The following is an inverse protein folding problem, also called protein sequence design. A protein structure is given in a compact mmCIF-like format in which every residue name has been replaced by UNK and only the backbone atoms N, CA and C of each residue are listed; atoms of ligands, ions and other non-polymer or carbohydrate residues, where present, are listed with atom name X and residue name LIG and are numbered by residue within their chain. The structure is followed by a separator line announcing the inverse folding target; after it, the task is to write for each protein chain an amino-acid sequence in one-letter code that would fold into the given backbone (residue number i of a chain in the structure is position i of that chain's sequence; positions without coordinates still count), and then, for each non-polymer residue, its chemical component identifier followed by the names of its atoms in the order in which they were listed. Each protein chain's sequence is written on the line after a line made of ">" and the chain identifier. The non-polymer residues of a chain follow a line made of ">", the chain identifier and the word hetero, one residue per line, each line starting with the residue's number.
data_IF_031487947907
#
_entry.id   IF_031487947907
#
_cell.length_a   1.000
_cell.length_b   1.000
_cell.length_c   1.000
_cell.angle_alpha   90.00
_cell.angle_beta   90.00
_cell.angle_gamma   90.00
#
_symmetry.space_group_name_H-M   'P 1'
#
loop_
_entity.id
_entity.type
_entity.pdbx_description
1 polymer ?
#
# COMPACT_ATOMS: atom_id res chain seq x y z
N UNK A 1 17.43 1.36 17.74
CA UNK A 1 16.42 -0.13 17.47
C UNK A 1 17.56 -0.07 15.94
N UNK A 2 17.45 -1.44 15.46
CA UNK A 2 18.17 -1.67 13.58
C UNK A 2 17.58 -0.33 12.96
N UNK A 3 18.00 0.30 12.01
CA UNK A 3 17.40 1.13 10.88
C UNK A 3 16.04 0.53 10.16
N UNK A 4 16.82 -0.87 9.29
CA UNK A 4 16.01 -1.12 8.83
C UNK A 4 14.81 -1.54 9.44
N UNK A 5 14.24 -1.95 10.22
CA UNK A 5 13.46 -2.29 11.53
C UNK A 5 12.53 -0.95 10.98
N UNK A 6 12.91 0.55 11.69
CA UNK A 6 12.23 1.61 11.83
C UNK A 6 11.53 2.14 10.35
N UNK A 7 12.48 1.90 9.47
CA UNK A 7 12.23 2.20 7.94
C UNK A 7 10.69 1.12 7.51
N UNK A 8 11.19 -0.10 7.65
CA UNK A 8 9.99 -1.23 7.38
C UNK A 8 8.82 -1.03 8.28
N UNK A 9 8.77 -0.53 9.28
CA UNK A 9 7.50 -0.38 10.08
C UNK A 9 7.32 0.83 9.74
N UNK A 10 8.09 1.89 9.57
CA UNK A 10 7.10 3.01 9.17
C UNK A 10 6.63 3.07 8.44
N UNK A 11 7.58 2.74 7.28
CA UNK A 11 6.51 2.49 5.92
C UNK A 11 4.75 1.61 6.09
N UNK A 12 5.07 0.69 6.68
CA UNK A 12 3.73 -0.23 6.78
C UNK A 12 2.51 0.94 7.50
N UNK A 13 2.71 1.36 8.93
CA UNK A 13 2.03 2.18 8.78
C UNK A 13 1.87 3.48 8.10
N UNK A 14 2.60 4.00 7.25
CA UNK A 14 1.98 5.03 6.11
C UNK A 14 0.80 4.37 5.32
N UNK A 15 1.78 3.06 4.74
CA UNK A 15 0.24 2.46 4.05
C UNK A 15 -1.12 1.92 4.82
N UNK A 16 -1.11 1.79 5.98
CA UNK A 16 -2.14 1.78 7.30
C UNK A 16 -2.88 3.20 6.52
N UNK A 17 -2.30 4.30 7.44
CA UNK A 17 -2.94 5.59 7.34
C UNK A 17 -3.42 6.25 5.78
N UNK A 18 -2.00 5.81 4.66
CA UNK A 18 -3.48 5.64 3.22
C UNK A 18 -4.68 5.75 3.33
N UNK A 19 -4.58 3.69 3.76
CA UNK A 19 -5.65 3.14 3.68
C UNK A 19 -6.97 3.64 4.10
N UNK A 20 -6.55 4.28 5.64
CA UNK A 20 -7.42 4.55 6.32
C UNK A 20 -8.32 6.27 5.64
N UNK A 21 -7.25 6.61 4.95
CA UNK A 21 -7.59 8.29 4.24
C UNK A 21 -8.42 7.50 3.64
N UNK A 22 -8.05 6.53 2.64
CA UNK A 22 -8.61 6.38 1.11
C UNK A 22 -10.05 5.63 1.72
N UNK A 23 -10.35 5.24 2.70
CA UNK A 23 -11.69 4.50 2.53
C UNK A 23 -12.01 5.23 3.64
N UNK A 24 -11.92 6.96 4.01
CA UNK A 24 -12.94 7.96 4.44
C UNK A 24 -13.63 8.76 3.22
N UNK A 25 -12.71 9.04 2.27
CA UNK A 25 -13.54 9.09 0.78
C UNK A 25 -14.14 8.29 0.19
N UNK A 26 -14.62 7.25 0.51
CA UNK A 26 -15.42 6.15 -0.05
C UNK A 26 -16.86 6.94 0.22
N UNK A 27 -17.18 7.32 1.21
CA UNK A 27 -19.02 8.63 1.44
C UNK A 27 -19.01 9.18 -0.15
N UNK A 28 -18.16 9.86 0.06
CA UNK A 28 -18.09 10.93 -1.02
C UNK A 28 -17.93 10.59 -2.82
N UNK A 29 -16.85 9.82 -2.77
CA UNK A 29 -16.82 9.00 -4.12
C UNK A 29 -18.48 8.45 -4.11
N UNK A 30 -19.07 7.39 -2.98
CA UNK A 30 -20.39 6.84 -3.75
C UNK A 30 -21.56 7.73 -3.86
N UNK A 31 -21.43 9.20 -3.26
CA UNK A 31 -22.56 10.42 -3.65
C UNK A 31 -21.78 10.70 -4.93
N UNK A 32 -20.95 10.86 -5.13
CA UNK A 32 -20.32 11.36 -6.61
C UNK A 32 -20.37 11.00 -8.04
N UNK A 33 -20.60 9.18 -7.17
CA UNK A 33 -20.92 8.29 -8.22
C UNK A 33 -22.52 7.68 -8.66
N UNK A 34 -23.33 8.19 -7.92
CA UNK A 34 -24.71 8.18 -7.80
C UNK A 34 -24.94 9.55 -8.92
N UNK A 35 -24.70 10.70 -8.90
CA UNK A 35 -24.64 11.61 -9.53
C UNK A 35 -24.62 11.34 -11.28
N UNK A 36 -23.46 10.53 -11.23
CA UNK A 36 -22.78 10.37 -12.62
C UNK A 36 -23.56 9.38 -13.57
N UNK A 37 -23.89 9.43 -14.91
CA UNK A 37 -24.94 9.01 -15.58
C UNK A 37 -23.71 7.36 -15.80
N UNK A 38 -23.61 6.39 -15.21
CA UNK A 38 -22.71 5.45 -15.12
C UNK A 38 -23.54 4.35 -15.08
N UNK A 39 -23.49 2.96 -16.06
CA UNK A 39 -24.20 1.99 -16.11
C UNK A 39 -24.04 1.26 -14.60
N UNK A 40 -24.96 0.77 -13.82
CA UNK A 40 -24.91 0.25 -12.85
C UNK A 40 -24.20 -0.59 -12.34
N UNK A 41 -23.23 -1.43 -13.19
CA UNK A 41 -22.36 -2.67 -13.02
C UNK A 41 -21.06 -1.74 -13.33
N UNK A 42 -20.60 -0.73 -13.78
CA UNK A 42 -19.20 0.27 -13.47
C UNK A 42 -19.12 0.90 -12.57
N UNK A 43 -20.21 1.11 -11.79
CA UNK A 43 -20.08 1.94 -10.29
C UNK A 43 -20.21 1.15 -9.27
N UNK A 44 -20.53 -0.07 -9.04
CA UNK A 44 -20.67 -1.25 -8.75
C UNK A 44 -19.02 -1.91 -8.58
N UNK A 45 -18.64 -1.84 -9.75
CA UNK A 45 -17.41 -1.81 -9.67
C UNK A 45 -16.00 -1.08 -9.27
N UNK A 46 -16.08 -0.21 -9.44
CA UNK A 46 -15.66 1.19 -8.84
C UNK A 46 -15.49 1.14 -7.66
N UNK A 47 -16.61 0.91 -6.88
CA UNK A 47 -16.86 1.15 -5.53
C UNK A 47 -16.13 -0.26 -4.62
N UNK A 48 -16.46 -1.26 -5.53
CA UNK A 48 -15.81 -2.63 -4.80
C UNK A 48 -13.98 -2.38 -4.78
N UNK A 49 -13.81 -1.92 -6.14
CA UNK A 49 -12.24 -1.60 -6.47
C UNK A 49 -12.02 -0.83 -5.30
N UNK A 50 -12.16 0.09 -4.88
CA UNK A 50 -12.22 0.85 -4.04
C UNK A 50 -12.06 0.61 -2.53
N UNK A 51 -13.33 -0.35 -2.14
CA UNK A 51 -12.94 -1.00 -0.85
C UNK A 51 -11.44 -2.18 -1.05
N UNK A 52 -11.28 -2.78 -1.71
CA UNK A 52 -10.21 -3.99 -2.38
C UNK A 52 -9.24 -3.30 -2.19
N UNK A 53 -8.92 -2.10 -2.60
CA UNK A 53 -7.28 -1.31 -2.51
C UNK A 53 -7.10 -0.45 -1.34
N UNK A 54 -7.60 -0.53 -0.48
CA UNK A 54 -7.96 0.03 1.39
C UNK A 54 -7.28 -1.47 1.52
N UNK A 55 -8.23 -2.55 1.62
CA UNK A 55 -7.76 -3.88 2.39
C UNK A 55 -6.70 -4.08 1.85
N UNK A 56 -6.02 -4.43 0.70
CA UNK A 56 -4.85 -4.65 0.06
C UNK A 56 -3.72 -3.83 0.59
N UNK A 57 -3.74 -2.92 0.69
CA UNK A 57 -2.63 -2.22 1.52
C UNK A 57 -2.81 -2.31 2.82
N UNK A 58 -3.54 -2.73 3.49
CA UNK A 58 -4.02 -3.07 4.90
C UNK A 58 -2.98 -4.80 5.14
N UNK A 59 -3.41 -5.95 4.47
CA UNK A 59 -2.83 -6.40 4.08
C UNK A 59 -1.61 -6.40 3.97
N UNK A 60 -1.29 -6.26 2.92
CA UNK A 60 0.30 -5.91 2.13
C UNK A 60 1.25 -5.42 4.48
N UNK A 61 0.19 -4.31 4.56
CA UNK A 61 1.54 -3.44 5.76
C UNK A 61 1.48 -4.43 6.84
N UNK A 62 0.35 -5.12 6.92
CA UNK A 62 0.33 -6.61 7.94
C UNK A 62 1.55 -7.34 7.51
N UNK A 63 1.50 -7.55 6.57
CA UNK A 63 2.86 -8.92 5.87
C UNK A 63 4.10 -8.53 5.97
N UNK A 64 4.27 -7.06 5.69
CA UNK A 64 5.56 -6.58 6.03
C UNK A 64 6.04 -6.01 7.45
N UNK A 65 4.89 -5.52 8.27
CA UNK A 65 5.09 -5.40 9.46
C UNK A 65 5.63 -6.80 10.27
N UNK A 66 5.14 -7.76 10.32
CA UNK A 66 5.19 -9.24 10.49
C UNK A 66 6.62 -9.80 10.39
N UNK A 67 7.09 -9.72 9.20
CA UNK A 67 8.56 -9.59 8.71
C UNK A 67 9.75 -8.81 9.49
N UNK A 68 9.11 -7.79 9.98
CA UNK A 68 9.74 -6.73 10.79
C UNK A 68 9.91 -7.21 12.70
N UNK A 69 8.75 -7.49 12.84
CA UNK A 69 8.33 -7.54 13.98
C UNK A 69 8.77 -9.10 14.76
N UNK A 70 8.74 -9.68 13.48
CA UNK A 70 9.35 -11.45 13.89
C UNK A 70 10.42 -11.54 14.73
N UNK A 71 11.07 -12.42 15.69
CA UNK A 71 12.38 -12.99 15.75
C UNK A 71 13.28 -13.53 15.05
N UNK A 72 12.61 -14.22 13.99
CA UNK A 72 13.68 -15.17 13.20
C UNK A 72 13.86 -14.35 11.67
N UNK A 73 14.67 -14.80 10.75
CA UNK A 73 14.78 -14.49 9.69
C UNK A 73 13.55 -13.98 9.17
N UNK A 74 13.87 -12.95 8.11
CA UNK A 74 12.69 -12.47 7.24
C UNK A 74 12.18 -12.92 5.82
N UNK A 75 10.92 -13.54 5.59
CA UNK A 75 11.01 -14.15 4.25
C UNK A 75 11.29 -12.93 3.31
N UNK A 76 12.49 -13.27 2.44
CA UNK A 76 12.51 -12.72 1.61
C UNK A 76 11.61 -12.33 0.10
N UNK A 77 10.81 -13.67 0.19
CA UNK A 77 10.29 -13.44 -1.06
C UNK A 77 8.96 -12.95 -1.06
N UNK A 78 8.34 -13.01 0.45
CA UNK A 78 6.93 -12.21 0.56
C UNK A 78 7.23 -10.72 0.73
N UNK A 79 8.62 -10.48 1.24
CA UNK A 79 8.83 -9.07 1.01
C UNK A 79 8.82 -8.12 -0.33
N UNK A 80 9.81 -9.31 -1.36
CA UNK A 80 9.78 -8.81 -2.62
C UNK A 80 8.60 -8.61 -3.40
N UNK A 81 7.04 -9.51 -2.77
CA UNK A 81 6.15 -9.94 -3.33
C UNK A 81 5.59 -8.63 -2.95
N UNK A 82 5.43 -8.51 -1.67
CA UNK A 82 5.21 -7.08 -1.47
C UNK A 82 5.34 -5.75 -2.07
N UNK A 83 6.60 -5.80 -2.25
CA UNK A 83 7.33 -4.56 -3.45
C UNK A 83 6.43 -4.65 -4.17
N UNK A 84 7.00 -5.71 -5.20
CA UNK A 84 6.06 -5.83 -6.26
C UNK A 84 4.80 -5.03 -6.39
N UNK A 85 4.21 -5.85 -5.87
CA UNK A 85 2.52 -5.30 -5.49
C UNK A 85 2.63 -3.63 -5.17
N UNK A 86 3.06 -3.31 -4.71
CA UNK A 86 3.34 -1.64 -3.97
C UNK A 86 3.59 -1.25 -5.28
N UNK A 87 5.13 -1.59 -5.85
CA UNK A 87 5.48 -0.38 -7.19
C UNK A 87 4.80 -0.62 -8.31
N UNK A 88 3.83 -1.68 -8.53
CA UNK A 88 2.48 -1.76 -9.52
C UNK A 88 1.43 -1.10 -8.88
N UNK A 89 0.91 -1.48 -7.74
CA UNK A 89 0.45 -0.08 -7.14
C UNK A 89 0.54 1.73 -7.81
N UNK A 90 1.65 1.70 -7.38
CA UNK A 90 2.49 3.10 -7.61
C UNK A 90 1.65 3.41 -8.99
N UNK A 91 2.35 2.54 -9.61
CA UNK A 91 2.54 2.56 -10.99
C UNK A 91 0.79 2.93 -11.93
N UNK A 92 -0.03 1.82 -11.58
CA UNK A 92 -1.71 2.08 -12.10
C UNK A 92 -1.66 3.31 -11.52
N UNK A 93 -1.95 3.51 -10.18
CA UNK A 93 -2.22 4.96 -9.57
C UNK A 93 -1.99 6.09 -10.65
N UNK A 94 -0.35 6.12 -10.43
CA UNK A 94 -0.05 7.36 -11.12
C UNK A 94 -0.62 7.28 -12.77
N UNK A 95 -1.04 6.55 -13.74
CA UNK A 95 -1.52 6.17 -14.71
C UNK A 95 -2.64 6.58 -14.56
N UNK A 96 -3.60 5.99 -14.24
CA UNK A 96 -5.08 6.23 -13.95
C UNK A 96 -5.97 7.58 -13.44
N UNK A 97 -5.10 7.76 -11.87
CA UNK A 97 -5.87 9.02 -11.51
C UNK A 97 -4.31 10.50 -11.44
N UNK A 98 -3.35 10.13 -12.02
CA UNK A 98 -2.24 11.11 -11.88
C UNK A 98 -1.38 10.77 -10.38
N UNK A 99 -0.67 11.73 -10.68
CA UNK A 99 0.27 11.86 -9.35
C UNK A 99 -0.49 12.75 -7.91
N UNK A 100 -1.05 12.30 -7.14
CA UNK A 100 -1.50 13.22 -6.09
C UNK A 100 -1.16 12.29 -4.54
N UNK A 101 -1.55 12.92 -3.74
CA UNK A 101 -0.85 12.41 -2.33
C UNK A 101 -1.03 11.05 -1.91
N UNK A 102 -2.11 10.48 -2.26
CA UNK A 102 -2.02 9.21 -2.16
C UNK A 102 -1.20 8.22 -2.80
N UNK A 103 -0.95 8.42 -4.11
CA UNK A 103 -0.43 8.09 -5.28
C UNK A 103 1.33 8.69 -4.44
N UNK A 104 2.13 9.21 -3.91
CA UNK A 104 3.25 10.12 -3.21
C UNK A 104 3.61 8.71 -1.89
N UNK A 105 1.88 8.94 -1.00
CA UNK A 105 2.11 8.20 0.29
C UNK A 105 2.63 6.97 -0.58
N UNK A 106 2.45 6.03 -1.20
CA UNK A 106 2.43 4.75 -1.31
C UNK A 106 3.72 4.31 -1.88
N UNK A 107 4.05 6.10 -2.91
CA UNK A 107 5.44 5.89 -3.28
C UNK A 107 6.62 5.61 -2.20
N UNK A 108 6.91 6.43 -1.34
CA UNK A 108 7.17 7.00 -0.22
C UNK A 108 7.22 5.60 0.48
N UNK A 109 5.89 4.97 0.96
CA UNK A 109 5.84 3.68 1.79
C UNK A 109 7.02 2.68 1.38
N UNK A 110 6.79 2.23 -0.26
CA UNK A 110 7.29 1.84 -1.29
C UNK A 110 8.82 1.42 -1.37
N UNK A 111 9.21 3.01 -1.28
CA UNK A 111 10.64 3.04 -1.28
C UNK A 111 11.45 2.63 0.33
N UNK A 112 10.68 3.26 1.57
CA UNK A 112 11.33 2.90 2.91
C UNK A 112 11.06 1.47 3.07
N UNK A 113 10.12 0.26 2.31
CA UNK A 113 9.60 -0.99 2.58
C UNK A 113 11.19 -1.48 1.83
N UNK A 114 11.27 -1.29 0.41
CA UNK A 114 12.52 -1.58 -0.01
C UNK A 114 13.38 -1.12 0.07
N UNK A 115 14.00 -0.05 0.89
CA UNK A 115 15.10 0.41 1.16
C UNK A 115 15.56 -0.55 2.65
N UNK A 116 14.31 -0.75 3.55
CA UNK A 116 14.64 -1.30 4.55
C UNK A 116 14.87 -2.78 4.81
N UNK A 117 14.11 -3.25 3.05
CA UNK A 117 14.44 -4.79 2.94
C UNK A 117 15.56 -4.92 2.68
N UNK A 118 16.48 -4.06 1.16
CA UNK A 118 17.99 -4.03 0.66
C UNK A 118 18.95 -3.72 2.14
N UNK A 119 18.75 -3.04 3.18
CA UNK A 119 19.64 -3.32 4.58
C UNK A 119 19.59 -4.61 4.56
N UNK A 120 18.36 -5.11 4.86
CA UNK A 120 18.21 -6.46 5.61
C UNK A 120 18.72 -7.72 4.65
N UNK A 121 18.86 -7.59 3.83
CA UNK A 121 19.63 -9.02 2.90
C UNK A 121 20.60 -8.51 2.41
N UNK A 122 21.50 -7.14 2.78
CA UNK A 122 23.00 -6.35 2.65
C UNK A 122 23.82 -7.25 3.67
N UNK A 123 23.58 -7.04 5.15
CA UNK A 123 24.65 -7.58 5.91
C UNK A 123 24.56 -9.54 6.12
N UNK A 124 25.83 -9.64 5.67
CA UNK A 124 26.03 -11.22 6.14
C UNK A 124 25.96 -11.65 7.62
N UNK A 125 25.05 -12.29 7.64
CA UNK A 125 24.09 -12.95 8.79
C UNK A 125 25.45 -14.04 9.53
#
# INVERSE_FOLDING_TARGET
>A
MKAPKVLGIGGSLLLVATAALHLSGYSELSKQLQNTPLPGFWRAAIQATWVFFSMGLVIIAAAVAAQFVQRGPANRAVLMVCMALLAGTVIVMAVWLGVFIGTLAIAIATLAIGTATAMLFRSPT
#
